data_IF_589210390208
#
_entry.id   IF_589210390208
#
_cell.length_a   1.000
_cell.length_b   1.000
_cell.length_c   1.000
_cell.angle_alpha   90.00
_cell.angle_beta   90.00
_cell.angle_gamma   90.00
#
_symmetry.space_group_name_H-M   'P 1'
#
loop_
_entity.id
_entity.type
_entity.pdbx_description
1 polymer ?
#
# COMPACT_ATOMS: atom_id res chain seq x y z
N UNK A 1 -20.67 -46.39 -2.64
CA UNK A 1 -20.58 -45.17 -2.20
C UNK A 1 -19.22 -44.46 -2.53
N UNK A 2 -19.09 -43.85 -3.80
CA UNK A 2 -17.71 -42.86 -3.93
C UNK A 2 -17.38 -41.71 -3.99
N UNK A 3 -16.68 -41.57 -2.80
CA UNK A 3 -16.62 -39.96 -2.40
C UNK A 3 -15.82 -39.87 -3.26
N UNK A 4 -16.16 -38.12 -4.27
CA UNK A 4 -16.22 -37.59 -5.12
C UNK A 4 -14.74 -36.55 -4.46
N UNK A 5 -14.13 -36.44 -4.84
CA UNK A 5 -12.81 -36.03 -4.67
C UNK A 5 -13.11 -34.44 -4.68
N UNK A 6 -13.24 -33.29 -3.92
CA UNK A 6 -13.04 -32.00 -4.03
C UNK A 6 -12.11 -31.56 -4.54
N UNK A 7 -11.92 -31.26 -6.16
CA UNK A 7 -10.67 -30.61 -6.78
C UNK A 7 -10.44 -29.31 -5.48
N UNK A 8 -8.99 -29.21 -5.26
CA UNK A 8 -8.62 -27.94 -4.55
C UNK A 8 -8.69 -27.62 -5.66
N UNK A 9 -9.74 -26.39 -6.06
CA UNK A 9 -9.31 -25.40 -7.31
C UNK A 9 -9.19 -24.40 -6.71
N UNK A 10 -7.68 -23.50 -6.80
CA UNK A 10 -6.87 -22.69 -6.62
C UNK A 10 -7.87 -21.42 -6.24
N UNK A 11 -8.41 -21.39 -5.32
CA UNK A 11 -8.95 -20.64 -4.08
C UNK A 11 -7.52 -19.09 -4.12
N UNK A 12 -6.48 -19.84 -4.38
CA UNK A 12 -4.99 -18.57 -4.32
C UNK A 12 -5.01 -17.80 -5.10
N UNK A 13 -6.06 -17.44 -6.02
CA UNK A 13 -5.79 -16.67 -7.49
C UNK A 13 -6.97 -15.94 -8.04
N UNK A 14 -8.10 -16.54 -7.20
CA UNK A 14 -9.76 -16.00 -7.80
C UNK A 14 -9.41 -14.28 -7.45
N UNK A 15 -9.08 -13.79 -6.79
CA UNK A 15 -9.09 -12.38 -6.51
C UNK A 15 -8.28 -11.61 -7.60
N UNK A 16 -7.40 -11.94 -8.01
CA UNK A 16 -6.64 -11.37 -9.21
C UNK A 16 -7.23 -10.99 -10.45
N UNK A 17 -8.26 -11.36 -10.47
CA UNK A 17 -9.43 -11.21 -11.22
C UNK A 17 -10.18 -9.77 -11.50
N UNK A 18 -10.71 -9.58 -10.13
CA UNK A 18 -11.53 -8.58 -9.36
C UNK A 18 -10.49 -7.50 -8.66
N UNK A 19 -9.22 -7.33 -9.13
CA UNK A 19 -8.30 -6.20 -8.68
C UNK A 19 -8.24 -5.47 -10.25
N UNK A 20 -8.61 -4.52 -10.27
CA UNK A 20 -9.15 -3.32 -11.10
C UNK A 20 -8.23 -2.26 -10.94
N UNK A 21 -7.30 -1.87 -12.21
CA UNK A 21 -6.94 -0.26 -12.28
C UNK A 21 -8.06 0.99 -11.45
N UNK A 22 -7.56 1.57 -10.59
CA UNK A 22 -8.24 2.85 -9.73
C UNK A 22 -7.75 4.32 -10.00
N UNK A 23 -8.69 4.58 -10.87
CA UNK A 23 -8.24 6.53 -10.56
C UNK A 23 -8.02 6.99 -9.67
N UNK A 24 -7.48 7.60 -8.21
CA UNK A 24 -7.97 8.00 -7.36
C UNK A 24 -8.42 9.46 -7.25
N UNK A 25 -7.63 10.15 -8.19
CA UNK A 25 -7.11 11.57 -8.47
C UNK A 25 -7.00 11.30 -10.20
N UNK A 26 -6.98 13.18 -10.87
CA UNK A 26 -5.92 13.27 -11.87
C UNK A 26 -4.86 12.91 -12.16
N UNK A 27 -4.24 12.73 -10.41
CA UNK A 27 -2.71 12.60 -10.34
C UNK A 27 -2.09 11.55 -9.37
N UNK A 28 -2.92 10.68 -8.82
CA UNK A 28 -2.84 9.44 -8.49
C UNK A 28 -3.52 8.28 -8.82
N UNK A 29 -2.92 7.22 -9.41
CA UNK A 29 -3.81 5.94 -9.87
C UNK A 29 -3.12 4.39 -8.59
N UNK A 30 -4.04 3.89 -8.51
CA UNK A 30 -3.95 2.05 -7.47
C UNK A 30 -3.97 1.55 -8.86
N UNK A 31 -2.29 0.55 -9.04
CA UNK A 31 -2.61 -0.05 -10.82
C UNK A 31 -2.36 -1.62 -9.72
N UNK A 32 -2.91 -2.78 -10.21
CA UNK A 32 -2.20 -4.24 -9.91
C UNK A 32 -0.90 -4.20 -10.49
N UNK A 33 0.29 -4.89 -10.31
CA UNK A 33 1.16 -5.00 -9.97
C UNK A 33 1.45 -5.70 -11.20
N UNK A 34 0.88 -6.51 -11.96
CA UNK A 34 0.89 -7.23 -13.10
C UNK A 34 0.39 -6.41 -14.17
N UNK A 35 -0.41 -4.98 -14.31
CA UNK A 35 -1.27 -4.61 -15.28
C UNK A 35 -0.53 -3.86 -15.90
N UNK A 36 -0.61 -3.46 -16.92
CA UNK A 36 0.23 -2.27 -17.82
C UNK A 36 -0.75 -0.82 -17.22
N UNK A 37 0.30 0.45 -17.44
CA UNK A 37 -0.39 1.79 -17.02
C UNK A 37 -1.06 1.87 -18.53
N UNK A 38 -2.83 2.51 -18.14
CA UNK A 38 -3.32 3.55 -19.11
C UNK A 38 -2.05 4.26 -19.83
N UNK A 39 -2.30 4.44 -20.83
CA UNK A 39 -2.05 5.26 -21.66
C UNK A 39 -2.18 6.81 -21.81
N UNK A 40 -3.38 7.38 -21.20
CA UNK A 40 -3.57 8.15 -20.57
C UNK A 40 -3.45 8.67 -19.67
N UNK A 41 -2.78 8.17 -19.15
CA UNK A 41 -2.48 8.15 -17.11
C UNK A 41 -1.40 9.08 -17.17
N UNK A 42 -1.03 10.37 -16.42
CA UNK A 42 0.73 10.72 -16.09
C UNK A 42 0.59 11.46 -15.18
N UNK A 43 -0.20 10.41 -14.01
CA UNK A 43 -0.05 11.30 -12.52
C UNK A 43 0.82 9.65 -12.02
N UNK A 44 1.17 9.88 -10.31
CA UNK A 44 1.90 9.19 -9.45
C UNK A 44 1.03 7.43 -9.59
N UNK A 45 2.00 6.47 -9.79
CA UNK A 45 1.09 5.21 -9.95
C UNK A 45 1.38 4.45 -8.80
N UNK A 46 0.79 3.71 -8.24
CA UNK A 46 1.07 3.18 -6.94
C UNK A 46 0.85 1.44 -7.81
N UNK A 47 2.00 0.75 -7.30
CA UNK A 47 1.29 -0.82 -8.17
C UNK A 47 1.99 -1.52 -6.74
N UNK A 48 0.19 -2.33 -7.34
CA UNK A 48 0.04 -3.03 -5.97
C UNK A 48 -0.55 -4.50 -6.11
N UNK A 49 0.36 -5.41 -4.94
CA UNK A 49 -0.24 -6.79 -5.35
C UNK A 49 -1.05 -7.06 -4.20
N UNK A 50 -2.68 -7.54 -4.27
CA UNK A 50 -3.48 -7.19 -3.42
C UNK A 50 -3.24 -8.21 -2.31
N UNK A 51 -2.44 -9.20 -2.81
CA UNK A 51 -2.38 -10.56 -1.98
C UNK A 51 -3.26 -10.98 -0.57
N UNK A 52 -3.00 -11.37 0.42
CA UNK A 52 -3.75 -11.55 1.69
C UNK A 52 -4.09 -10.76 2.79
N UNK A 53 -3.38 -9.65 2.29
CA UNK A 53 -3.04 -8.33 3.34
C UNK A 53 -4.19 -7.28 3.25
N UNK A 54 -4.99 -6.77 4.07
CA UNK A 54 -5.78 -5.75 3.89
C UNK A 54 -5.40 -4.32 3.05
N UNK A 55 -6.45 -3.50 3.01
CA UNK A 55 -6.01 -2.06 2.36
C UNK A 55 -5.14 -2.01 0.71
N UNK A 56 -5.89 -2.73 0.07
CA UNK A 56 -5.75 -2.66 -1.44
C UNK A 56 -5.57 -1.82 -2.15
N UNK A 57 -6.77 -0.33 -2.10
CA UNK A 57 -7.36 0.45 -1.74
C UNK A 57 -8.93 1.05 -2.70
N UNK A 58 -9.29 -0.67 -2.83
CA UNK A 58 -10.66 -1.44 -3.15
C UNK A 58 -11.83 -0.74 -2.25
N UNK A 59 -11.68 -0.48 -0.85
CA UNK A 59 -12.09 0.05 0.14
C UNK A 59 -12.37 1.75 0.24
N UNK A 60 -13.32 2.24 0.40
CA UNK A 60 -14.11 3.83 0.32
C UNK A 60 -12.52 4.76 1.36
N UNK A 61 -12.55 4.07 2.00
CA UNK A 61 -11.96 4.54 3.27
C UNK A 61 -10.55 4.95 2.72
N UNK A 62 -9.45 3.73 2.24
CA UNK A 62 -8.60 3.78 1.36
C UNK A 62 -8.21 4.76 0.51
N UNK A 63 -9.55 4.93 -0.14
CA UNK A 63 -9.60 6.15 -1.09
C UNK A 63 -9.75 7.25 -0.75
N UNK A 64 -10.29 7.57 0.48
CA UNK A 64 -10.57 8.79 0.87
C UNK A 64 -9.08 9.66 2.08
N UNK A 65 -8.37 8.05 2.29
CA UNK A 65 -7.01 8.64 3.21
C UNK A 65 -6.09 9.11 1.73
N UNK A 66 -6.37 8.19 0.60
CA UNK A 66 -5.13 8.85 -0.55
C UNK A 66 -5.23 9.96 -0.94
N UNK A 67 -6.41 10.68 -0.98
CA UNK A 67 -7.02 11.72 -1.07
C UNK A 67 -6.56 12.67 -0.40
N UNK A 68 -6.72 12.46 0.69
CA UNK A 68 -5.98 13.36 2.17
C UNK A 68 -4.57 13.00 1.65
N UNK A 69 -3.65 12.03 2.02
CA UNK A 69 -2.70 12.04 1.60
C UNK A 69 -1.93 12.91 0.50
N UNK A 70 -2.61 12.52 -1.04
CA UNK A 70 -2.38 13.99 -2.01
C UNK A 70 -2.39 14.95 -1.79
N UNK A 71 -3.22 15.54 -1.03
CA UNK A 71 -3.42 17.13 -0.26
C UNK A 71 -2.40 17.57 0.46
N UNK A 72 -2.01 16.65 1.67
CA UNK A 72 -1.35 17.42 2.26
C UNK A 72 0.36 16.83 2.82
N UNK A 73 1.02 15.91 1.56
CA UNK A 73 2.22 15.59 1.51
C UNK A 73 2.54 16.70 0.66
N UNK A 74 3.60 17.74 1.17
CA UNK A 74 4.38 18.53 0.94
C UNK A 74 5.93 17.82 0.86
N UNK A 75 6.99 18.68 -0.40
CA UNK A 75 8.22 17.67 -0.35
C UNK A 75 8.90 17.89 0.68
N UNK A 76 9.60 16.71 1.06
CA UNK A 76 10.57 16.85 2.63
C UNK A 76 9.51 16.24 4.14
N UNK A 77 8.10 15.74 3.84
CA UNK A 77 7.79 15.55 4.72
C UNK A 77 7.86 14.19 5.13
N UNK A 78 8.02 13.91 6.60
CA UNK A 78 8.15 12.70 7.63
C UNK A 78 6.62 11.97 7.54
N UNK A 79 6.79 11.02 7.43
CA UNK A 79 5.23 9.94 7.59
C UNK A 79 5.43 9.20 8.28
N UNK A 80 4.30 8.91 9.32
CA UNK A 80 4.01 8.15 10.34
C UNK A 80 3.07 7.13 9.44
N UNK A 81 3.30 5.91 9.52
CA UNK A 81 1.69 5.40 8.85
C UNK A 81 2.14 3.95 9.90
N UNK A 82 0.78 3.87 10.89
CA UNK A 82 0.15 3.29 11.87
C UNK A 82 -0.96 1.94 11.15
N UNK A 83 -0.89 1.16 11.27
CA UNK A 83 -1.37 0.05 10.88
C UNK A 83 -1.50 -0.09 9.44
N UNK A 84 -0.23 -0.36 8.72
CA UNK A 84 0.12 0.24 7.48
C UNK A 84 -0.59 -0.59 6.31
N UNK A 85 -1.11 -2.05 7.08
CA UNK A 85 -1.53 -3.06 6.15
C UNK A 85 -0.75 -3.50 4.86
N UNK A 86 -1.29 -2.62 3.60
CA UNK A 86 -0.74 -3.24 2.28
C UNK A 86 0.25 -2.39 1.95
N UNK A 87 0.37 -1.43 2.72
CA UNK A 87 1.68 -0.13 2.80
C UNK A 87 1.32 1.44 1.64
N UNK A 88 0.06 1.20 0.98
CA UNK A 88 -0.63 2.07 0.42
C UNK A 88 -0.37 3.48 0.33
N UNK A 89 -0.71 3.88 1.91
CA UNK A 89 -0.23 5.19 1.96
C UNK A 89 0.94 5.54 2.16
N UNK A 90 1.55 4.70 2.89
CA UNK A 90 3.31 4.96 2.25
C UNK A 90 3.96 5.10 1.36
N UNK A 91 3.51 4.25 0.82
CA UNK A 91 4.08 4.54 -0.72
C UNK A 91 3.30 5.96 -1.24
N UNK A 92 1.80 5.78 -1.40
CA UNK A 92 2.03 7.13 -1.78
C UNK A 92 2.38 8.34 -1.55
N UNK A 93 2.74 8.38 -0.34
CA UNK A 93 3.75 9.35 -0.02
C UNK A 93 4.89 9.82 -0.17
N UNK A 94 5.41 8.75 -0.20
CA UNK A 94 7.07 8.96 -0.91
C UNK A 94 7.00 9.26 -2.24
N UNK A 95 6.18 8.77 -3.15
CA UNK A 95 5.93 8.56 -4.45
C UNK A 95 5.53 10.36 -5.00
N UNK A 96 4.98 11.14 -4.15
CA UNK A 96 4.23 12.32 -3.57
C UNK A 96 5.20 13.28 -3.44
N UNK A 97 5.93 13.26 -2.54
CA UNK A 97 7.37 13.81 -2.35
C UNK A 97 7.66 13.82 -1.03
N UNK A 98 7.20 13.32 -0.02
CA UNK A 98 7.92 12.64 0.99
C UNK A 98 9.17 12.38 1.06
N UNK A 99 10.13 12.67 2.07
CA UNK A 99 11.08 12.51 2.31
C UNK A 99 11.36 10.96 2.42
N UNK A 100 10.32 10.67 3.59
CA UNK A 100 10.01 9.18 4.17
C UNK A 100 9.31 8.90 4.98
N UNK A 101 8.83 7.92 5.04
CA UNK A 101 7.86 6.90 5.40
C UNK A 101 8.33 6.06 6.66
N UNK A 102 7.82 5.81 8.27
CA UNK A 102 7.79 4.55 9.22
C UNK A 102 6.50 4.47 8.86
N UNK A 103 6.16 3.01 8.19
CA UNK A 103 5.44 2.30 8.37
C UNK A 103 5.21 1.22 9.80
N UNK A 104 4.44 0.96 10.24
CA UNK A 104 4.25 -0.10 11.45
C UNK A 104 2.67 -0.93 11.10
N UNK A 105 2.60 -2.05 11.54
CA UNK A 105 1.67 -3.09 11.59
C UNK A 105 1.94 -4.03 12.93
N UNK A 106 0.78 -4.57 13.41
CA UNK A 106 1.35 -5.69 14.37
C UNK A 106 1.13 -7.22 13.70
N UNK A 107 0.63 -7.23 12.60
CA UNK A 107 0.61 -8.79 11.95
C UNK A 107 1.89 -8.59 10.94
N UNK A 108 2.65 -9.69 10.87
CA UNK A 108 3.91 -10.34 10.64
C UNK A 108 3.69 -10.38 8.42
N UNK A 109 1.66 -10.38 8.19
CA UNK A 109 1.51 -10.67 7.06
C UNK A 109 1.74 -9.97 6.40
N UNK A 110 1.10 -8.39 7.33
CA UNK A 110 0.73 -7.09 6.58
C UNK A 110 2.26 -6.20 6.24
N UNK A 111 3.34 -7.15 7.69
CA UNK A 111 4.59 -6.27 7.26
C UNK A 111 5.14 -7.00 6.05
N UNK A 112 4.93 -7.99 5.66
CA UNK A 112 5.61 -8.84 4.42
C UNK A 112 5.06 -8.55 3.06
N UNK A 113 3.95 -8.17 2.81
CA UNK A 113 3.17 -7.30 1.72
C UNK A 113 3.15 -5.88 1.85
N UNK A 114 3.43 -5.24 2.65
CA UNK A 114 3.97 -3.77 2.57
C UNK A 114 5.23 -3.93 1.87
N UNK A 115 6.22 -4.50 2.55
CA UNK A 115 7.58 -4.60 2.05
C UNK A 115 7.76 -5.25 0.40
N UNK A 116 6.92 -5.79 0.15
CA UNK A 116 7.00 -6.14 -1.34
C UNK A 116 6.24 -5.35 -1.82
N UNK A 117 5.04 -5.03 -1.86
CA UNK A 117 4.39 -3.51 -2.72
C UNK A 117 5.68 -2.33 -2.84
N UNK A 118 6.12 -1.79 -1.13
CA UNK A 118 7.73 -0.98 -1.23
C UNK A 118 8.33 -0.87 -2.66
N UNK A 119 8.96 -2.83 -2.79
CA UNK A 119 9.85 -3.03 -3.88
C UNK A 119 9.61 -2.79 -5.41
N UNK A 120 7.60 -3.21 -5.50
CA UNK A 120 7.04 -3.63 -6.55
C UNK A 120 6.92 -1.68 -7.50
N UNK A 121 6.86 -0.51 -6.10
CA UNK A 121 7.16 0.93 -6.59
C UNK A 121 8.35 1.47 -6.46
N UNK A 122 9.59 0.53 -6.31
CA UNK A 122 10.77 0.64 -5.80
C UNK A 122 11.12 2.22 -4.80
N UNK A 123 10.61 2.12 -4.18
CA UNK A 123 10.31 2.86 -3.31
C UNK A 123 10.84 2.25 -1.50
N UNK A 124 11.23 1.09 -1.84
CA UNK A 124 11.63 0.17 -0.32
C UNK A 124 13.11 1.15 0.31
N UNK A 125 13.72 2.24 0.04
CA UNK A 125 14.86 3.25 0.34
C UNK A 125 14.42 4.14 1.34
N UNK A 126 13.05 4.40 0.96
CA UNK A 126 12.43 5.42 2.10
C UNK A 126 11.24 5.10 2.70
N UNK A 127 10.42 3.97 2.36
CA UNK A 127 10.13 3.46 3.45
C UNK A 127 10.71 2.06 3.94
N UNK A 128 10.65 2.13 5.61
CA UNK A 128 10.74 1.54 6.31
C UNK A 128 9.60 1.01 7.06
N UNK A 129 9.46 -0.05 6.70
CA UNK A 129 8.27 -1.30 7.10
C UNK A 129 8.82 -2.36 8.47
N UNK A 130 7.67 -2.16 9.88
CA UNK A 130 8.70 -2.28 10.50
C UNK A 130 6.95 -3.36 11.48
N UNK A 131 7.44 -4.28 12.03
CA UNK A 131 6.33 -4.82 13.22
C UNK A 131 6.13 -4.02 14.31
N UNK A 132 4.95 -3.45 14.62
CA UNK A 132 5.41 -3.16 15.96
C UNK A 132 3.80 -2.13 15.85
N UNK A 133 3.83 -1.70 17.26
CA UNK A 133 3.03 -0.37 17.50
C UNK A 133 3.21 1.02 18.48
N UNK A 134 2.54 2.12 18.65
CA UNK A 134 3.48 2.68 19.53
C UNK A 134 3.40 2.29 21.07
N UNK A 135 4.11 2.82 21.57
CA UNK A 135 5.57 3.30 21.47
C UNK A 135 6.70 2.79 20.88
N UNK A 136 7.56 3.09 19.51
CA UNK A 136 7.97 2.06 19.05
C UNK A 136 9.53 2.71 18.90
N UNK A 137 10.89 2.28 19.39
CA UNK A 137 11.87 2.76 19.14
C UNK A 137 12.54 4.25 18.40
N UNK A 138 11.96 3.56 16.50
CA UNK A 138 11.96 4.27 15.46
C UNK A 138 11.35 5.63 15.32
N UNK A 139 9.63 5.35 16.17
CA UNK A 139 8.97 6.58 16.28
C UNK A 139 8.97 7.68 17.31
N UNK A 140 9.90 8.49 17.31
CA UNK A 140 10.20 9.77 18.55
C UNK A 140 8.86 11.01 17.89
N UNK A 141 8.63 11.40 19.47
CA UNK A 141 7.70 12.60 19.49
C UNK A 141 9.23 13.41 18.52
N UNK A 142 7.99 14.42 17.56
CA UNK A 142 8.72 15.34 16.75
C UNK A 142 9.31 14.97 15.30
N UNK A 143 9.53 13.61 15.03
CA UNK A 143 10.26 12.64 14.34
C UNK A 143 9.53 13.28 13.14
N UNK A 144 8.22 13.32 12.83
CA UNK A 144 7.26 13.07 11.49
C UNK A 144 6.37 14.05 11.96
N UNK A 145 5.79 14.66 10.43
CA UNK A 145 5.46 15.67 10.15
C UNK A 145 3.84 15.49 9.81
N UNK A 146 3.34 14.25 9.59
CA UNK A 146 2.39 13.76 9.07
C UNK A 146 1.94 11.94 9.90
N UNK A 147 1.10 12.07 10.29
CA UNK A 147 0.48 10.68 10.81
C UNK A 147 -0.47 10.29 9.99
#
# INVERSE_FOLDING_TARGET
>A
MTVAGIEDRDWSTSWRQFFRPQRITDRLMVLPAWDDLPPDFRGEVIRMDPGPAFGTGQHPTTRMCLEEVERRVAPGVRLLDLGTGSGILSIAAVKLGAASALALDLDSVAVQAARANCRHNSVSRKVAVLQGTLPHPRARSGGFDLV
#
